data_IF_257958337496
#
_entry.id   IF_257958337496
#
_cell.length_a   1.000
_cell.length_b   1.000
_cell.length_c   1.000
_cell.angle_alpha   90.00
_cell.angle_beta   90.00
_cell.angle_gamma   90.00
#
_symmetry.space_group_name_H-M   'P 1'
#
loop_
_entity.id
_entity.type
_entity.pdbx_description
1 polymer ?
#
# COMPACT_ATOMS: atom_id res chain seq x y z
N UNK A 1 75.60 19.56 -34.02
CA UNK A 1 74.51 18.62 -33.75
C UNK A 1 74.28 17.79 -32.94
N UNK A 2 74.38 18.66 -31.20
CA UNK A 2 74.05 17.44 -30.19
C UNK A 2 73.97 18.52 -28.94
N UNK A 3 72.23 19.08 -29.04
CA UNK A 3 72.40 19.47 -27.12
C UNK A 3 70.60 20.04 -27.48
N UNK A 4 69.32 18.61 -27.78
CA UNK A 4 68.35 18.60 -27.45
C UNK A 4 67.96 16.94 -27.51
N UNK A 5 68.48 16.38 -26.32
CA UNK A 5 67.92 15.56 -25.65
C UNK A 5 67.95 15.35 -24.20
N UNK A 6 67.96 16.30 -23.69
CA UNK A 6 67.42 16.48 -21.85
C UNK A 6 66.44 16.84 -21.19
N UNK A 7 65.62 17.45 -22.12
CA UNK A 7 64.28 17.90 -21.26
C UNK A 7 62.80 17.15 -21.42
N UNK A 8 63.03 15.99 -22.23
CA UNK A 8 62.16 15.42 -22.38
C UNK A 8 61.98 13.97 -21.25
N UNK A 9 63.04 13.92 -20.40
CA UNK A 9 62.58 12.72 -19.52
C UNK A 9 62.59 13.19 -18.02
N UNK A 10 62.57 14.96 -17.90
CA UNK A 10 61.92 15.34 -16.47
C UNK A 10 60.20 15.33 -15.91
N UNK A 11 59.67 15.55 -17.05
CA UNK A 11 58.19 15.72 -17.63
C UNK A 11 57.45 14.36 -17.16
N UNK A 12 57.75 12.97 -17.52
CA UNK A 12 57.06 11.78 -17.37
C UNK A 12 57.13 11.40 -15.69
N UNK A 13 58.12 11.42 -14.52
CA UNK A 13 57.89 11.32 -13.41
C UNK A 13 57.21 12.12 -12.73
N UNK A 14 56.20 12.88 -12.77
CA UNK A 14 55.45 13.87 -12.13
C UNK A 14 53.78 13.69 -12.09
N UNK A 15 53.69 12.29 -12.88
CA UNK A 15 51.92 12.05 -13.17
C UNK A 15 51.82 10.68 -12.76
N UNK A 16 52.67 9.92 -11.73
CA UNK A 16 52.49 8.92 -11.11
C UNK A 16 51.86 8.90 -9.59
N UNK A 17 51.52 10.36 -9.06
CA UNK A 17 51.48 10.33 -7.70
C UNK A 17 50.44 11.20 -7.41
N UNK A 18 48.90 10.51 -8.46
CA UNK A 18 47.42 11.30 -8.31
C UNK A 18 47.33 9.56 -8.15
N UNK A 19 46.12 9.41 -7.12
CA UNK A 19 45.13 8.19 -6.67
C UNK A 19 45.56 7.52 -5.95
N UNK A 20 46.80 7.19 -4.86
CA UNK A 20 46.44 6.63 -3.94
C UNK A 20 45.28 6.72 -2.69
N UNK A 21 43.90 6.26 -3.18
CA UNK A 21 42.75 6.33 -2.40
C UNK A 21 43.28 5.17 -1.51
N UNK A 22 43.61 6.10 -0.18
CA UNK A 22 44.04 4.98 0.93
C UNK A 22 42.38 4.47 1.21
N UNK A 23 42.04 3.29 1.05
CA UNK A 23 41.11 2.26 0.87
C UNK A 23 41.43 2.11 2.48
N UNK A 24 40.42 2.78 3.08
CA UNK A 24 40.62 3.21 4.79
C UNK A 24 39.90 1.62 5.10
N UNK A 25 40.30 0.26 5.09
CA UNK A 25 39.99 -0.90 5.59
C UNK A 25 38.70 -0.60 6.86
N UNK A 26 37.57 -0.57 6.88
CA UNK A 26 36.58 -0.48 7.78
C UNK A 26 37.02 -1.00 8.76
N UNK A 27 37.19 -0.17 10.32
CA UNK A 27 37.63 -0.78 11.64
C UNK A 27 36.15 -1.33 12.38
N UNK A 28 36.50 -2.66 12.49
CA UNK A 28 35.41 -3.53 12.76
C UNK A 28 34.95 -2.80 14.19
N UNK A 29 33.72 -2.63 14.33
CA UNK A 29 33.26 -2.27 15.68
C UNK A 29 33.75 -3.10 16.80
N UNK A 30 33.87 -2.70 17.97
CA UNK A 30 34.40 -3.15 18.80
C UNK A 30 33.30 -3.54 19.71
N UNK A 31 32.62 -5.02 19.59
CA UNK A 31 31.39 -4.94 20.66
C UNK A 31 31.83 -4.74 22.01
N UNK A 32 31.13 -4.38 23.17
CA UNK A 32 31.09 -4.36 24.36
C UNK A 32 31.41 -5.82 25.08
N UNK A 33 32.66 -5.93 25.95
CA UNK A 33 33.13 -7.54 26.52
C UNK A 33 32.36 -7.49 28.13
N UNK A 34 31.99 -8.70 28.22
CA UNK A 34 31.89 -9.03 29.45
C UNK A 34 30.05 -8.88 29.47
N UNK A 35 29.94 -8.72 28.43
CA UNK A 35 28.36 -8.31 28.54
C UNK A 35 27.80 -9.76 28.33
N UNK A 36 26.88 -10.16 29.40
CA UNK A 36 25.79 -11.51 28.91
C UNK A 36 24.65 -11.44 28.17
N UNK A 37 24.08 -11.48 26.75
CA UNK A 37 22.75 -11.79 26.71
C UNK A 37 21.76 -12.19 27.42
N UNK A 38 20.02 -11.67 27.73
CA UNK A 38 19.46 -12.48 28.26
C UNK A 38 19.45 -13.51 27.86
N UNK A 39 18.95 -14.42 28.46
CA UNK A 39 18.11 -15.53 28.74
C UNK A 39 16.84 -16.23 29.00
N UNK A 40 15.86 -16.56 27.84
CA UNK A 40 14.65 -16.91 28.13
C UNK A 40 14.16 -18.02 28.73
N UNK A 41 13.37 -17.79 29.82
CA UNK A 41 13.26 -19.36 31.02
C UNK A 41 12.86 -20.33 29.84
N UNK A 42 13.21 -21.33 30.35
CA UNK A 42 12.39 -22.82 28.89
C UNK A 42 11.04 -23.14 29.94
N UNK A 43 9.98 -23.08 29.65
CA UNK A 43 8.75 -23.69 30.34
C UNK A 43 7.99 -24.66 29.22
N UNK A 44 8.42 -25.77 28.84
CA UNK A 44 7.97 -26.19 28.03
C UNK A 44 6.12 -27.19 28.38
N UNK A 45 5.73 -26.57 26.97
CA UNK A 45 4.54 -26.74 26.52
C UNK A 45 4.05 -27.53 25.76
N UNK A 46 3.61 -29.15 26.12
CA UNK A 46 3.56 -30.14 24.61
C UNK A 46 2.21 -29.81 23.84
N UNK A 47 1.72 -29.78 23.14
CA UNK A 47 0.36 -29.80 22.44
C UNK A 47 0.55 -30.77 21.09
N UNK A 48 -0.57 -30.93 20.26
CA UNK A 48 -1.03 -31.67 19.07
C UNK A 48 -1.34 -30.36 18.04
N UNK A 49 -0.69 -30.85 16.80
CA UNK A 49 -1.07 -30.07 15.74
C UNK A 49 -0.42 -30.48 14.86
N UNK A 50 -1.72 -30.72 13.42
CA UNK A 50 -1.53 -31.65 11.98
C UNK A 50 -1.24 -32.72 11.91
N UNK A 51 -1.44 -33.45 13.31
CA UNK A 51 -1.14 -34.84 13.57
C UNK A 51 0.21 -35.32 14.42
N UNK A 52 1.15 -34.23 14.40
CA UNK A 52 2.38 -34.08 15.00
C UNK A 52 2.06 -33.35 16.53
N UNK A 53 3.11 -34.25 17.63
CA UNK A 53 3.51 -33.55 18.84
C UNK A 53 4.66 -32.79 18.14
N UNK A 54 4.45 -31.39 19.29
CA UNK A 54 5.20 -30.42 19.27
C UNK A 54 5.36 -30.03 21.30
N UNK A 55 6.48 -29.98 21.08
CA UNK A 55 6.92 -29.27 22.25
C UNK A 55 7.76 -27.68 22.37
N UNK A 56 6.80 -27.19 22.65
CA UNK A 56 7.13 -25.29 22.64
C UNK A 56 7.91 -24.87 24.00
N UNK A 57 9.39 -24.42 24.13
CA UNK A 57 9.38 -24.70 25.36
C UNK A 57 9.07 -22.70 26.31
N UNK A 58 9.23 -22.07 24.98
CA UNK A 58 8.68 -20.74 25.29
C UNK A 58 7.23 -20.12 24.49
N UNK A 59 6.39 -20.89 24.86
CA UNK A 59 5.16 -20.97 24.63
C UNK A 59 4.08 -19.58 25.60
N UNK A 60 4.85 -19.46 27.04
CA UNK A 60 4.30 -19.00 28.04
C UNK A 60 4.65 -16.80 27.38
N UNK A 61 5.39 -17.00 26.28
CA UNK A 61 5.80 -16.04 25.35
C UNK A 61 4.18 -15.27 24.99
N UNK A 62 3.32 -16.50 24.44
CA UNK A 62 2.06 -15.82 24.39
C UNK A 62 1.01 -15.16 24.83
N UNK A 63 1.51 -15.07 26.21
CA UNK A 63 0.76 -14.55 27.09
C UNK A 63 0.79 -12.48 27.22
N UNK A 64 2.08 -12.21 26.47
CA UNK A 64 1.83 -10.92 25.97
C UNK A 64 0.82 -10.81 25.44
N UNK A 65 0.47 -11.01 24.37
CA UNK A 65 -0.83 -11.03 23.11
C UNK A 65 -2.08 -10.94 24.61
N UNK A 66 -2.32 -12.28 24.87
CA UNK A 66 -3.64 -12.65 24.95
C UNK A 66 -3.85 -12.23 26.97
N UNK A 67 -3.03 -11.40 27.04
CA UNK A 67 -2.87 -11.20 29.01
C UNK A 67 -2.69 -12.35 29.87
N UNK A 68 -2.19 -12.94 29.23
CA UNK A 68 -2.09 -13.95 30.41
C UNK A 68 -1.30 -13.83 31.49
N UNK A 69 -1.32 -14.94 32.56
CA UNK A 69 -0.35 -14.68 33.77
C UNK A 69 0.99 -14.53 33.35
N UNK A 70 1.78 -15.00 32.50
CA UNK A 70 3.52 -14.67 32.56
C UNK A 70 3.09 -13.49 31.67
N UNK A 71 2.30 -12.09 31.61
CA UNK A 71 2.42 -10.98 30.80
C UNK A 71 3.61 -10.37 31.29
N UNK A 72 3.75 -10.36 32.67
CA UNK A 72 4.62 -9.37 33.09
C UNK A 72 5.99 -9.86 33.14
N UNK A 73 6.14 -10.92 32.96
CA UNK A 73 7.23 -11.94 32.83
C UNK A 73 8.03 -11.79 31.76
N UNK A 74 7.07 -11.72 30.63
CA UNK A 74 7.39 -11.62 28.67
C UNK A 74 7.86 -9.73 28.52
N UNK A 75 7.05 -9.19 29.37
CA UNK A 75 7.82 -7.45 29.43
C UNK A 75 8.80 -7.38 30.38
N UNK A 76 8.85 -7.67 30.91
CA UNK A 76 10.46 -8.01 31.62
C UNK A 76 11.66 -8.42 31.05
N UNK A 77 11.23 -9.85 30.28
CA UNK A 77 12.33 -10.15 29.34
C UNK A 77 12.71 -9.18 28.41
N UNK A 78 11.31 -8.77 27.62
CA UNK A 78 11.85 -7.41 26.45
C UNK A 78 12.51 -6.58 26.92
N UNK A 79 12.25 -5.80 28.09
CA UNK A 79 12.92 -4.86 28.33
C UNK A 79 14.56 -5.34 28.51
N UNK A 80 14.97 -6.39 29.47
CA UNK A 80 15.99 -7.06 29.55
C UNK A 80 16.63 -7.38 28.16
N UNK A 81 16.04 -7.51 26.75
CA UNK A 81 16.66 -7.14 25.50
C UNK A 81 17.03 -5.83 24.90
N UNK A 82 15.98 -5.36 25.11
CA UNK A 82 16.32 -3.83 24.63
C UNK A 82 17.51 -2.81 25.59
N UNK A 83 17.70 -3.44 27.09
CA UNK A 83 18.90 -3.14 27.84
C UNK A 83 20.20 -3.47 27.21
N UNK A 84 20.49 -4.98 26.79
CA UNK A 84 21.18 -5.36 26.54
C UNK A 84 21.58 -4.78 24.85
N UNK A 85 20.62 -4.18 24.27
CA UNK A 85 20.80 -3.74 22.76
C UNK A 85 21.59 -2.55 23.26
N UNK A 86 20.83 -1.82 23.85
CA UNK A 86 21.59 -0.46 23.93
C UNK A 86 22.82 -0.25 24.43
N UNK A 87 22.70 -0.97 25.72
CA UNK A 87 24.71 -1.48 26.22
C UNK A 87 25.76 -1.65 24.92
N UNK A 88 25.28 -3.14 23.87
CA UNK A 88 26.07 -3.62 23.05
C UNK A 88 26.15 -2.59 21.67
N UNK A 89 25.29 -1.48 21.55
CA UNK A 89 24.66 -0.81 20.47
C UNK A 89 25.73 0.92 21.31
N UNK A 90 25.80 1.17 22.40
CA UNK A 90 25.98 2.60 22.80
C UNK A 90 27.24 3.20 21.98
N UNK A 91 28.32 2.24 21.96
CA UNK A 91 29.58 3.27 21.09
C UNK A 91 29.00 3.24 19.64
N UNK A 92 28.18 2.86 19.03
CA UNK A 92 27.79 3.57 17.49
C UNK A 92 26.68 4.86 17.82
N UNK A 93 26.56 5.06 19.10
CA UNK A 93 25.63 6.26 18.89
C UNK A 93 25.78 7.58 17.91
N UNK A 94 27.06 7.75 18.24
CA UNK A 94 27.36 9.02 17.31
C UNK A 94 27.44 9.26 16.44
N UNK A 95 27.79 7.52 15.60
CA UNK A 95 27.53 7.13 13.89
C UNK A 95 26.17 6.99 13.33
N UNK A 96 25.06 6.33 14.47
CA UNK A 96 23.55 6.96 14.17
C UNK A 96 23.34 8.46 14.30
N UNK A 97 23.59 9.40 15.09
CA UNK A 97 23.54 10.83 15.13
C UNK A 97 23.90 11.08 13.51
N UNK A 98 24.70 10.85 13.23
CA UNK A 98 25.49 11.28 12.10
C UNK A 98 24.84 10.80 10.32
N UNK A 99 24.87 9.54 11.17
CA UNK A 99 23.81 8.66 9.80
C UNK A 99 22.63 9.11 9.84
N UNK A 100 21.90 9.44 10.44
CA UNK A 100 20.72 10.19 10.57
C UNK A 100 20.65 11.31 9.82
N UNK A 101 21.49 12.10 10.35
CA UNK A 101 21.73 13.65 9.54
C UNK A 101 22.13 13.30 8.32
N UNK A 102 23.15 12.61 7.64
CA UNK A 102 23.22 12.79 6.40
C UNK A 102 21.96 12.10 5.15
N UNK A 103 21.30 10.88 6.04
CA UNK A 103 20.01 10.43 5.25
C UNK A 103 19.28 11.65 5.16
N UNK A 104 18.68 12.34 6.26
CA UNK A 104 17.60 13.46 5.99
C UNK A 104 18.41 14.65 5.30
N UNK A 105 19.63 15.17 5.16
CA UNK A 105 20.26 16.26 4.34
C UNK A 105 20.53 16.00 2.65
N UNK A 106 20.06 14.04 2.34
CA UNK A 106 19.23 14.10 1.31
C UNK A 106 17.84 14.06 0.51
N UNK A 107 17.26 14.20 1.57
CA UNK A 107 15.60 13.92 1.70
C UNK A 107 15.32 15.70 0.96
N UNK A 108 14.66 15.94 0.22
CA UNK A 108 13.60 17.28 -0.39
C UNK A 108 12.97 17.44 0.98
N UNK A 109 12.51 17.96 1.89
CA UNK A 109 11.69 18.35 3.01
C UNK A 109 10.52 18.49 2.50
N UNK A 110 10.87 19.55 2.12
CA UNK A 110 9.59 20.39 1.09
C UNK A 110 9.65 20.02 -0.04
N UNK A 111 8.30 19.32 -0.57
CA UNK A 111 8.00 18.57 -1.37
C UNK A 111 6.42 18.59 -1.74
N UNK A 112 6.24 18.25 -3.03
CA UNK A 112 5.05 18.35 -3.76
C UNK A 112 4.34 16.84 -4.15
N UNK A 113 3.51 16.09 -4.34
CA UNK A 113 3.24 15.22 -5.03
C UNK A 113 3.35 15.83 -6.86
N UNK A 114 2.85 14.80 -7.61
CA UNK A 114 1.99 15.19 -9.09
C UNK A 114 0.92 15.48 -9.12
N UNK A 115 -0.08 16.31 -9.24
CA UNK A 115 -1.11 16.69 -8.69
C UNK A 115 -1.93 15.56 -9.83
N UNK A 116 -2.98 15.00 -9.32
CA UNK A 116 -3.87 13.78 -10.10
C UNK A 116 -5.44 14.61 -10.30
N UNK A 117 -5.44 14.56 -11.71
CA UNK A 117 -6.87 15.06 -11.91
C UNK A 117 -7.73 14.07 -11.59
N UNK A 118 -9.45 14.15 -10.45
CA UNK A 118 -10.36 13.64 -10.68
C UNK A 118 -11.17 14.22 -10.31
N UNK A 119 -12.89 14.12 -10.92
CA UNK A 119 -14.04 14.48 -10.80
C UNK A 119 -14.09 16.24 -10.87
N UNK A 120 -13.68 17.25 -11.20
CA UNK A 120 -13.10 18.48 -11.58
C UNK A 120 -12.45 19.15 -11.10
N UNK A 121 -11.53 18.01 -10.04
CA UNK A 121 -10.50 18.45 -9.04
C UNK A 121 -9.10 18.18 -9.28
N UNK A 122 -7.94 18.31 -8.99
CA UNK A 122 -6.57 18.05 -8.99
C UNK A 122 -6.15 17.82 -7.29
N UNK A 123 -6.18 16.01 -7.22
CA UNK A 123 -5.30 16.22 -5.86
C UNK A 123 -4.36 15.98 -5.92
N UNK A 124 -3.34 16.73 -4.52
CA UNK A 124 -1.76 16.28 -4.52
C UNK A 124 -1.22 16.57 -2.97
N UNK A 125 -0.33 16.24 -2.35
CA UNK A 125 0.13 16.09 -1.21
C UNK A 125 1.15 17.15 -0.84
N UNK A 126 1.32 17.84 0.08
CA UNK A 126 2.65 18.29 0.38
C UNK A 126 2.86 17.81 1.68
N UNK A 127 4.66 18.12 1.11
CA UNK A 127 5.51 18.08 3.12
C UNK A 127 6.18 19.78 3.42
N UNK A 128 6.06 19.42 4.69
CA UNK A 128 7.16 20.39 5.32
C UNK A 128 8.45 20.32 5.92
N UNK A 129 8.96 21.36 5.94
CA UNK A 129 10.70 21.12 6.25
C UNK A 129 10.19 20.98 8.19
N UNK A 130 10.69 19.83 8.69
CA UNK A 130 10.88 19.58 10.33
C UNK A 130 9.52 19.09 10.11
N UNK A 131 8.93 18.63 10.11
CA UNK A 131 7.37 17.96 10.22
C UNK A 131 7.63 16.49 9.22
N UNK A 132 6.76 15.48 9.85
CA UNK A 132 6.52 14.43 9.78
C UNK A 132 5.30 13.95 8.90
N UNK A 133 4.41 14.46 8.71
CA UNK A 133 3.19 14.18 8.14
C UNK A 133 2.63 14.85 6.61
N UNK A 134 1.45 14.17 6.07
CA UNK A 134 1.56 14.99 4.78
C UNK A 134 -0.17 16.23 5.12
N UNK A 135 0.25 17.17 4.51
CA UNK A 135 -0.86 18.11 3.99
C UNK A 135 -1.43 17.34 2.57
N UNK A 136 -3.13 17.44 2.73
CA UNK A 136 -3.78 16.58 1.92
C UNK A 136 -4.55 18.23 0.87
N UNK A 137 -4.11 18.49 -0.27
CA UNK A 137 -4.82 19.41 -0.95
C UNK A 137 -5.89 18.52 -1.92
N UNK A 138 -6.67 19.58 -2.75
CA UNK A 138 -7.45 20.23 -3.39
C UNK A 138 -7.21 20.65 -4.50
N UNK A 139 -7.76 21.47 -5.65
CA UNK A 139 -7.56 22.81 -6.46
C UNK A 139 -9.07 22.32 -7.98
N UNK A 140 -9.57 23.13 -7.82
CA UNK A 140 -10.27 22.82 -8.93
C UNK A 140 -9.75 22.92 -10.26
N UNK A 141 -10.36 21.90 -11.35
CA UNK A 141 -10.02 22.09 -12.80
C UNK A 141 -10.12 23.76 -13.35
N UNK A 142 -10.04 24.79 -12.97
CA UNK A 142 -10.08 26.30 -13.60
C UNK A 142 -8.96 26.93 -13.10
N UNK A 143 -8.77 27.65 -14.14
CA UNK A 143 -8.14 29.00 -14.14
C UNK A 143 -8.34 29.64 -13.04
N UNK A 144 -7.33 29.89 -12.28
CA UNK A 144 -6.47 30.43 -10.89
C UNK A 144 -7.74 30.38 -9.43
N UNK A 145 -8.19 28.96 -9.88
CA UNK A 145 -8.53 28.38 -8.85
C UNK A 145 -7.66 28.48 -7.52
N UNK A 146 -8.27 28.52 -6.56
CA UNK A 146 -7.30 28.57 -5.04
C UNK A 146 -7.18 27.01 -4.71
N UNK A 147 -6.42 26.86 -3.74
CA UNK A 147 -5.77 25.97 -3.34
C UNK A 147 -6.82 25.28 -1.92
N UNK A 148 -7.56 24.12 -1.87
CA UNK A 148 -8.91 23.98 -0.50
C UNK A 148 -7.37 22.71 0.08
N UNK A 149 -6.91 23.25 1.27
CA UNK A 149 -6.63 22.27 2.81
C UNK A 149 -7.71 21.21 2.77
N UNK A 150 -7.40 19.89 2.52
CA UNK A 150 -8.32 18.67 3.08
C UNK A 150 -8.26 18.30 3.89
N UNK A 151 -6.78 18.00 4.54
CA UNK A 151 -6.07 17.68 5.51
C UNK A 151 -5.21 18.02 6.66
N UNK A 152 -4.52 18.44 7.40
CA UNK A 152 -3.55 18.67 7.80
C UNK A 152 -3.02 17.70 8.89
N UNK A 153 -2.52 16.47 8.47
CA UNK A 153 -2.30 15.42 9.44
C UNK A 153 -0.53 15.83 10.43
N UNK A 154 -0.41 16.75 10.29
CA UNK A 154 0.86 17.14 11.42
C UNK A 154 0.30 17.81 12.38
N UNK A 155 -1.59 18.71 12.09
CA UNK A 155 -2.01 19.17 13.42
C UNK A 155 -3.03 18.18 13.91
N UNK A 156 -3.57 17.05 13.49
CA UNK A 156 -4.25 16.03 13.39
C UNK A 156 -3.39 14.79 14.89
N UNK A 157 -2.13 14.94 14.31
CA UNK A 157 -1.66 14.09 15.16
C UNK A 157 -0.99 15.10 16.16
N UNK A 158 -1.05 15.99 16.69
CA UNK A 158 -0.57 16.68 17.35
C UNK A 158 -0.90 15.93 19.15
N UNK A 159 0.40 15.62 20.12
CA UNK A 159 0.05 15.22 21.28
C UNK A 159 -0.22 13.31 21.21
N UNK A 160 0.01 13.05 19.77
CA UNK A 160 -0.10 11.39 19.54
C UNK A 160 0.94 10.85 19.69
N UNK A 161 0.90 9.59 20.37
CA UNK A 161 2.18 8.65 20.41
C UNK A 161 2.38 7.94 18.55
N UNK A 162 1.03 7.97 17.69
CA UNK A 162 1.11 7.19 16.65
C UNK A 162 0.03 7.95 16.11
N UNK A 163 -0.43 8.05 14.66
CA UNK A 163 -0.86 8.77 13.75
C UNK A 163 -0.97 8.16 12.43
N UNK A 164 -2.09 7.42 11.99
CA UNK A 164 -2.08 7.80 10.69
C UNK A 164 -3.27 7.77 10.05
N UNK A 165 -3.41 8.36 8.69
CA UNK A 165 -4.43 8.18 7.60
C UNK A 165 -4.30 8.06 6.41
N UNK A 166 -5.47 7.11 5.89
CA UNK A 166 -5.61 6.17 4.75
C UNK A 166 -7.44 6.57 4.15
N UNK A 167 -7.21 6.40 3.29
CA UNK A 167 -8.43 5.63 2.22
C UNK A 167 -8.86 7.09 2.68
N UNK A 168 -8.56 8.61 1.54
CA UNK A 168 -9.31 9.34 1.20
C UNK A 168 -9.98 9.03 0.04
N UNK A 169 -11.18 9.40 0.20
CA UNK A 169 -11.94 9.19 -0.43
C UNK A 169 -13.41 10.09 -0.78
N UNK A 170 -13.31 11.45 -1.67
CA UNK A 170 -13.96 12.25 -1.92
C UNK A 170 -15.49 12.08 -2.26
N UNK A 171 -16.47 12.46 -1.82
CA UNK A 171 -17.65 11.81 -2.24
C UNK A 171 -17.93 12.02 -4.14
N UNK A 172 -18.67 11.74 -5.10
CA UNK A 172 -19.06 12.19 -6.27
C UNK A 172 -19.74 13.62 -6.03
N UNK A 173 -20.34 13.78 -5.37
CA UNK A 173 -20.74 15.11 -5.84
C UNK A 173 -19.95 16.51 -4.57
N UNK A 174 -18.83 16.10 -4.29
CA UNK A 174 -17.48 16.59 -4.04
C UNK A 174 -17.59 17.18 -2.65
N UNK A 175 -19.01 16.99 -1.88
CA UNK A 175 -19.54 17.98 -0.69
C UNK A 175 -18.46 16.74 0.40
N UNK A 176 -18.17 15.32 0.36
CA UNK A 176 -17.83 14.59 1.29
C UNK A 176 -16.41 14.02 1.40
N UNK A 177 -15.47 14.71 2.33
CA UNK A 177 -14.73 13.87 2.47
C UNK A 177 -14.43 12.38 3.69
N UNK A 178 -14.62 11.14 2.86
CA UNK A 178 -14.04 9.98 4.08
C UNK A 178 -12.72 9.57 4.43
N UNK A 179 -12.44 9.56 5.11
CA UNK A 179 -10.83 8.82 5.02
C UNK A 179 -10.77 8.10 7.34
N UNK A 180 -10.10 7.24 6.73
CA UNK A 180 -9.41 6.40 8.37
C UNK A 180 -8.44 6.94 8.77
N UNK A 181 -8.50 6.34 10.16
CA UNK A 181 -7.27 7.22 11.26
C UNK A 181 -7.03 5.65 12.32
N UNK A 182 -6.14 5.58 12.34
CA UNK A 182 -5.40 4.70 13.35
C UNK A 182 -4.18 5.87 13.93
N UNK A 183 -4.80 6.02 14.89
CA UNK A 183 -4.06 6.38 16.49
C UNK A 183 -3.11 5.05 17.31
N UNK A 184 -3.80 3.81 16.89
CA UNK A 184 -3.01 2.92 17.81
C UNK A 184 -2.01 1.98 17.55
N UNK A 185 -1.48 2.59 16.28
CA UNK A 185 -0.42 1.92 15.48
C UNK A 185 -0.43 0.15 15.29
N UNK A 186 -1.99 -0.38 14.84
CA UNK A 186 -2.21 -1.38 15.30
C UNK A 186 -3.50 -1.76 13.75
N UNK A 187 -3.28 -1.12 12.82
CA UNK A 187 -4.11 -1.03 11.65
C UNK A 187 -5.77 -1.26 12.22
N UNK A 188 -6.12 -0.28 13.04
CA UNK A 188 -7.41 -0.63 13.99
C UNK A 188 -7.92 1.22 13.15
N UNK A 189 -8.68 1.12 11.90
CA UNK A 189 -8.89 2.04 11.59
C UNK A 189 -10.09 2.89 11.95
N UNK A 190 -10.34 4.04 11.91
CA UNK A 190 -11.87 4.57 12.38
C UNK A 190 -12.21 5.48 11.14
N UNK A 191 -13.25 5.18 10.49
CA UNK A 191 -13.71 6.17 9.54
C UNK A 191 -14.47 7.45 9.99
N UNK A 192 -14.10 8.45 9.56
CA UNK A 192 -14.64 10.30 9.68
C UNK A 192 -15.30 10.60 8.27
N UNK A 193 -16.01 11.23 8.49
CA UNK A 193 -16.77 12.00 7.52
C UNK A 193 -16.84 13.39 8.20
N UNK A 194 -15.70 14.26 6.59
CA UNK A 194 -16.11 15.74 6.54
C UNK A 194 -16.81 16.32 5.94
N UNK A 195 -17.91 17.23 5.86
CA UNK A 195 -17.94 18.32 4.89
C UNK A 195 -17.22 19.30 4.38
N UNK A 196 -16.91 19.26 3.53
CA UNK A 196 -15.95 20.14 2.56
C UNK A 196 -15.92 21.55 2.47
N UNK A 197 -17.57 21.86 2.58
CA UNK A 197 -17.79 23.41 2.19
C UNK A 197 -17.48 23.92 3.82
N UNK A 198 -18.25 23.21 4.87
CA UNK A 198 -18.21 23.87 6.54
C UNK A 198 -16.69 23.34 7.34
N UNK A 199 -15.71 22.45 6.42
CA UNK A 199 -15.14 21.81 7.32
C UNK A 199 -14.92 20.80 8.33
N UNK A 200 -16.62 20.73 8.99
CA UNK A 200 -17.11 19.82 9.80
C UNK A 200 -17.11 18.62 10.00
N UNK A 201 -16.41 17.86 10.91
CA UNK A 201 -16.90 16.27 10.46
C UNK A 201 -18.46 15.90 11.49
N UNK A 202 -18.90 15.01 10.93
CA UNK A 202 -20.04 14.52 11.29
C UNK A 202 -19.72 14.20 12.20
N UNK A 203 -20.67 13.87 13.29
CA UNK A 203 -21.08 13.10 14.80
C UNK A 203 -20.51 11.63 14.84
N UNK A 204 -20.72 11.05 13.57
CA UNK A 204 -20.77 9.60 13.06
C UNK A 204 -19.58 9.10 12.88
N UNK A 205 -19.20 8.44 13.45
CA UNK A 205 -17.41 7.61 12.94
C UNK A 205 -17.76 6.23 12.89
N UNK A 206 -16.81 5.51 12.03
CA UNK A 206 -17.14 4.37 11.99
C UNK A 206 -15.43 3.33 12.36
N UNK A 207 -15.95 2.31 13.29
CA UNK A 207 -14.49 2.00 13.85
C UNK A 207 -14.52 0.53 13.82
N UNK A 208 -13.04 0.07 14.02
CA UNK A 208 -13.20 -1.38 13.56
C UNK A 208 -12.74 -1.17 11.76
N UNK A 209 -12.41 -0.79 11.54
CA UNK A 209 -12.51 -0.98 9.76
C UNK A 209 -10.92 -0.93 9.10
N UNK A 210 -10.86 -1.53 7.80
CA UNK A 210 -9.81 -1.33 7.11
C UNK A 210 -9.05 -0.20 7.06
N UNK A 211 -10.40 1.18 7.06
CA UNK A 211 -9.29 2.12 6.85
C UNK A 211 -9.54 3.18 5.02
N UNK A 212 -10.50 2.06 4.28
CA UNK A 212 -10.62 2.57 2.67
C UNK A 212 -11.89 2.52 2.59
N UNK A 213 -12.19 3.63 2.47
CA UNK A 213 -13.83 3.80 2.75
C UNK A 213 -14.29 4.09 0.51
N UNK A 214 -15.30 3.90 0.43
CA UNK A 214 -15.73 3.52 -0.94
C UNK A 214 -17.10 4.14 -1.05
N UNK A 215 -17.15 5.54 -2.04
CA UNK A 215 -18.60 5.78 -2.44
C UNK A 215 -19.33 5.37 -3.37
N UNK A 216 -20.85 4.77 -2.86
CA UNK A 216 -21.46 4.76 -4.06
C UNK A 216 -21.64 6.19 -4.66
N UNK A 217 -21.89 5.88 -5.76
CA UNK A 217 -22.50 7.21 -6.99
C UNK A 217 -23.62 8.38 -6.45
N UNK A 218 -24.59 7.89 -5.38
CA UNK A 218 -25.52 8.56 -4.79
C UNK A 218 -24.93 9.63 -3.86
N UNK A 219 -23.40 9.57 -3.18
CA UNK A 219 -22.73 10.39 -2.16
C UNK A 219 -23.46 10.02 -1.20
N UNK A 220 -24.30 8.82 -1.02
CA UNK A 220 -25.25 9.00 0.65
C UNK A 220 -25.02 7.88 1.17
N UNK A 221 -24.08 6.32 0.61
CA UNK A 221 -23.86 5.92 1.09
C UNK A 221 -22.37 5.50 1.05
N UNK A 222 -21.42 4.63 2.12
CA UNK A 222 -20.14 4.73 1.96
C UNK A 222 -19.90 3.14 2.21
N UNK A 223 -19.45 2.12 1.83
CA UNK A 223 -18.60 0.61 1.84
C UNK A 223 -17.37 0.53 2.76
N UNK A 224 -16.90 -0.21 3.16
CA UNK A 224 -16.17 0.23 4.01
C UNK A 224 -15.97 -1.78 4.36
N UNK A 225 -14.72 -2.25 4.55
CA UNK A 225 -14.29 -3.18 5.21
C UNK A 225 -14.27 -3.20 6.97
N UNK A 226 -14.75 -4.46 7.26
CA UNK A 226 -15.14 -4.38 8.92
C UNK A 226 -14.46 -5.55 9.43
N UNK A 227 -13.14 -5.19 10.38
CA UNK A 227 -12.30 -5.84 10.88
C UNK A 227 -12.49 -6.75 12.39
N UNK A 228 -12.07 -8.31 11.91
CA UNK A 228 -12.15 -8.90 13.63
C UNK A 228 -11.20 -8.09 14.65
N UNK A 229 -12.04 -8.13 15.55
CA UNK A 229 -11.40 -7.42 17.11
C UNK A 229 -10.19 -7.82 17.21
N UNK A 230 -10.48 -9.49 17.31
CA UNK A 230 -8.94 -10.46 17.51
C UNK A 230 -8.22 -10.46 16.68
N UNK A 231 -8.18 -11.12 15.57
CA UNK A 231 -7.62 -11.23 14.11
C UNK A 231 -7.20 -9.79 13.53
N UNK A 232 -7.96 -9.16 13.85
CA UNK A 232 -7.56 -8.10 13.23
C UNK A 232 -7.77 -8.08 11.16
N UNK A 233 -8.50 -9.31 10.97
CA UNK A 233 -8.47 -9.76 9.63
C UNK A 233 -10.14 -8.92 9.18
N UNK A 234 -10.19 -8.60 7.76
CA UNK A 234 -11.36 -7.79 7.43
C UNK A 234 -12.16 -9.32 7.17
N UNK A 235 -13.41 -9.19 7.82
CA UNK A 235 -14.11 -10.35 7.53
C UNK A 235 -15.22 -10.33 7.09
N UNK A 236 -15.72 -8.45 6.70
CA UNK A 236 -16.78 -8.26 6.18
C UNK A 236 -16.75 -7.12 5.39
N UNK A 237 -17.87 -6.94 4.49
CA UNK A 237 -18.24 -5.60 3.45
C UNK A 237 -19.56 -5.21 3.95
N UNK A 238 -19.46 -3.84 4.86
CA UNK A 238 -20.38 -3.11 4.89
C UNK A 238 -20.73 -1.91 4.58
N UNK A 239 -21.83 -1.91 4.13
CA UNK A 239 -22.33 -0.74 3.68
C UNK A 239 -23.23 0.44 4.84
N UNK A 240 -22.38 2.10 4.88
CA UNK A 240 -22.84 2.91 5.72
C UNK A 240 -23.96 3.89 5.05
N UNK A 241 -25.20 3.93 5.78
CA UNK A 241 -25.72 5.29 5.40
C UNK A 241 -25.56 6.79 5.97
N UNK A 242 -25.37 7.43 4.90
CA UNK A 242 -24.73 9.13 5.59
C UNK A 242 -26.02 9.65 6.55
N UNK A 243 -25.26 10.18 7.88
CA UNK A 243 -26.42 10.27 8.84
C UNK A 243 -26.72 9.63 9.64
N UNK A 244 -26.59 8.46 9.65
CA UNK A 244 -27.02 7.40 10.85
C UNK A 244 -25.60 7.26 11.70
N UNK A 245 -26.73 5.79 12.56
CA UNK A 245 -25.25 5.35 13.87
C UNK A 245 -24.81 4.63 12.65
N UNK A 246 -23.48 4.11 13.14
CA UNK A 246 -22.68 3.29 12.50
C UNK A 246 -23.50 1.31 12.97
N UNK A 247 -23.81 1.67 14.33
CA UNK A 247 -24.80 0.29 14.35
C UNK A 247 -25.82 -0.32 13.71
N UNK A 248 -26.59 1.15 12.65
CA UNK A 248 -27.57 0.27 12.02
C UNK A 248 -26.98 -0.29 10.32
N UNK A 249 -25.21 -0.34 10.09
CA UNK A 249 -24.48 -0.53 9.19
C UNK A 249 -25.36 -2.16 8.50
N UNK A 250 -25.02 -2.26 7.11
CA UNK A 250 -25.44 -3.63 6.76
C UNK A 250 -24.36 -3.95 6.25
N UNK A 251 -24.30 -5.60 7.06
CA UNK A 251 -23.53 -6.08 6.58
C UNK A 251 -24.05 -6.55 4.92
N UNK A 252 -23.25 -6.63 3.82
CA UNK A 252 -23.51 -6.88 2.59
C UNK A 252 -22.47 -8.25 1.69
N UNK A 253 -21.43 -8.50 2.37
CA UNK A 253 -20.70 -9.35 2.72
C UNK A 253 -20.01 -9.85 3.42
N UNK A 254 -20.08 -11.44 3.56
CA UNK A 254 -19.16 -12.48 4.74
C UNK A 254 -18.08 -13.31 4.17
N UNK A 255 -17.06 -13.31 4.65
CA UNK A 255 -16.08 -13.78 3.93
C UNK A 255 -16.02 -15.10 5.67
N UNK A 256 -16.03 -16.53 5.36
CA UNK A 256 -16.11 -17.24 5.95
C UNK A 256 -14.83 -18.19 6.09
N UNK A 257 -14.08 -18.27 5.10
CA UNK A 257 -12.97 -18.82 5.37
C UNK A 257 -11.23 -17.45 5.44
N UNK A 258 -10.91 -17.69 6.88
CA UNK A 258 -9.99 -16.90 7.19
C UNK A 258 -9.05 -16.87 6.21
N UNK A 259 -8.20 -17.99 5.43
CA UNK A 259 -7.66 -17.80 4.59
C UNK A 259 -7.56 -16.99 3.20
N UNK A 260 -8.53 -16.03 3.13
CA UNK A 260 -8.91 -14.97 2.09
C UNK A 260 -8.74 -13.85 3.03
N UNK A 261 -8.90 -12.96 2.16
CA UNK A 261 -8.77 -11.50 2.16
C UNK A 261 -9.42 -10.71 1.60
N UNK A 262 -10.28 -9.89 2.15
CA UNK A 262 -11.48 -9.31 1.30
C UNK A 262 -11.02 -7.68 1.88
N UNK A 263 -11.84 -7.31 0.35
CA UNK A 263 -12.15 -5.93 0.68
C UNK A 263 -12.75 -5.44 -0.82
N UNK A 264 -13.07 -3.97 -0.95
CA UNK A 264 -13.65 -3.33 -1.90
C UNK A 264 -13.27 -2.12 -2.52
N UNK A 265 -13.08 -2.19 -3.42
CA UNK A 265 -13.19 -1.06 -4.82
C UNK A 265 -13.94 -0.83 -5.71
N UNK A 266 -14.30 0.76 -6.12
CA UNK A 266 -14.72 1.34 -7.13
C UNK A 266 -13.95 1.15 -8.61
N UNK A 267 -14.64 0.42 -9.56
CA UNK A 267 -14.09 0.15 -10.80
C UNK A 267 -13.53 1.96 -11.54
N UNK A 268 -12.51 1.76 -12.20
CA UNK A 268 -11.91 3.02 -12.93
C UNK A 268 -12.78 4.21 -13.80
N UNK A 269 -14.14 3.42 -14.11
CA UNK A 269 -15.54 4.01 -14.99
C UNK A 269 -16.09 4.70 -13.22
N UNK A 270 -15.91 4.60 -12.48
CA UNK A 270 -16.75 4.36 -11.30
C UNK A 270 -18.15 4.01 -11.11
N UNK A 271 -18.46 3.31 -12.16
CA UNK A 271 -19.67 2.47 -12.62
C UNK A 271 -20.02 1.24 -11.75
N UNK A 272 -19.06 0.23 -11.08
CA UNK A 272 -19.51 -0.55 -10.35
C UNK A 272 -18.58 -0.38 -9.20
N UNK A 273 -18.78 -1.26 -8.18
CA UNK A 273 -18.41 -1.61 -7.28
C UNK A 273 -18.24 -2.84 -6.73
N UNK A 274 -16.91 -3.09 -6.40
CA UNK A 274 -16.38 -4.75 -6.55
C UNK A 274 -15.73 -5.02 -5.32
N UNK A 275 -16.02 -6.14 -4.60
CA UNK A 275 -16.03 -6.73 -3.60
C UNK A 275 -15.19 -7.86 -3.87
N UNK A 276 -14.11 -8.00 -3.67
CA UNK A 276 -12.92 -9.01 -3.81
C UNK A 276 -12.50 -10.30 -2.57
N UNK A 277 -12.89 -11.23 -2.66
CA UNK A 277 -11.73 -11.82 -2.20
C UNK A 277 -10.41 -13.47 -2.73
N UNK A 278 -9.52 -13.04 -2.04
CA UNK A 278 -8.57 -13.23 -2.40
C UNK A 278 -7.24 -14.23 -1.76
N UNK A 279 -7.00 -15.18 -1.47
CA UNK A 279 -6.02 -16.43 -1.59
C UNK A 279 -4.50 -15.96 -2.08
N UNK A 280 -3.28 -16.73 -1.47
CA UNK A 280 -2.06 -16.80 -2.52
C UNK A 280 -2.74 -16.92 -3.68
N UNK A 281 -3.45 -17.82 -4.48
CA UNK A 281 -3.62 -18.93 -5.44
C UNK A 281 -4.88 -18.80 -6.38
N UNK A 282 -5.42 -17.93 -5.75
CA UNK A 282 -7.25 -17.96 -5.82
C UNK A 282 -7.71 -16.85 -5.79
N UNK A 283 -8.54 -16.34 -6.49
CA UNK A 283 -9.74 -14.98 -6.11
C UNK A 283 -11.11 -15.38 -6.79
N UNK A 284 -12.20 -14.51 -6.16
CA UNK A 284 -13.35 -14.13 -6.48
C UNK A 284 -13.57 -12.62 -6.54
N UNK A 285 -14.73 -12.62 -7.17
CA UNK A 285 -15.11 -10.80 -7.50
C UNK A 285 -16.50 -10.85 -7.11
N UNK A 286 -16.87 -9.92 -6.86
CA UNK A 286 -18.59 -9.81 -6.83
C UNK A 286 -18.79 -7.94 -7.00
N UNK A 287 -19.61 -7.82 -8.01
CA UNK A 287 -20.23 -6.61 -8.52
C UNK A 287 -20.96 -6.06 -7.97
N UNK A 288 -21.70 -4.48 -8.09
CA UNK A 288 -22.71 -4.18 -8.26
C UNK A 288 -22.82 -2.93 -8.77
N UNK A 289 -23.74 -2.29 -9.28
CA UNK A 289 -23.82 -0.97 -9.80
C UNK A 289 -23.35 0.08 -8.57
N UNK A 290 -22.69 0.75 -8.58
CA UNK A 290 -22.65 2.12 -7.90
C UNK A 290 -23.52 2.81 -7.83
N UNK A 291 -24.46 2.75 -9.01
CA UNK A 291 -26.11 3.79 -8.62
C UNK A 291 -27.23 3.28 -7.89
N UNK A 292 -26.92 1.77 -7.60
CA UNK A 292 -27.92 1.02 -7.35
C UNK A 292 -27.14 0.73 -5.67
N UNK A 293 -26.81 1.64 -4.83
CA UNK A 293 -26.26 1.05 -3.52
C UNK A 293 -26.75 -0.26 -2.69
N UNK A 294 -28.12 -0.25 -2.73
CA UNK A 294 -29.21 -1.22 -1.58
C UNK A 294 -29.18 -2.13 -2.15
N UNK A 295 -28.63 -2.48 -4.03
CA UNK A 295 -28.95 -3.83 -4.66
C UNK A 295 -27.93 -5.36 -4.09
N UNK A 296 -28.21 -6.23 -4.51
CA UNK A 296 -27.28 -7.05 -3.67
C UNK A 296 -25.80 -7.12 -4.72
N UNK A 297 -24.76 -7.62 -4.21
CA UNK A 297 -23.85 -7.85 -5.20
C UNK A 297 -23.18 -9.42 -5.92
N UNK A 298 -23.53 -8.99 -6.99
CA UNK A 298 -23.54 -10.65 -7.98
C UNK A 298 -22.19 -11.21 -8.09
N UNK A 299 -22.11 -12.51 -7.90
CA UNK A 299 -20.36 -13.02 -8.19
C UNK A 299 -20.06 -12.37 -9.85
N UNK A 300 -19.25 -12.00 -10.10
CA UNK A 300 -18.70 -12.22 -11.22
C UNK A 300 -17.96 -13.35 -11.62
N UNK A 301 -17.61 -14.14 -11.05
CA UNK A 301 -16.87 -15.63 -11.51
C UNK A 301 -16.59 -16.06 -10.38
N UNK A 302 -16.85 -17.44 -9.96
CA UNK A 302 -17.00 -18.40 -8.75
C UNK A 302 -15.21 -18.68 -8.98
N UNK A 303 -15.09 -18.52 -7.66
CA UNK A 303 -13.34 -19.03 -7.26
C UNK A 303 -13.06 -20.66 -7.71
N UNK A 304 -12.06 -20.56 -8.38
CA UNK A 304 -11.49 -22.07 -9.10
C UNK A 304 -10.13 -21.80 -8.27
N UNK A 305 -9.56 -22.99 -7.62
CA UNK A 305 -8.23 -23.41 -7.31
C UNK A 305 -7.50 -23.41 -8.57
N UNK A 306 -6.22 -22.43 -8.01
CA UNK A 306 -4.95 -22.15 -8.93
C UNK A 306 -5.29 -21.06 -10.04
N UNK A 307 -6.59 -20.18 -9.87
CA UNK A 307 -6.90 -19.43 -10.82
C UNK A 307 -7.16 -17.98 -9.77
N UNK A 308 -6.08 -16.91 -10.94
CA UNK A 308 -6.29 -15.55 -9.84
C UNK A 308 -6.90 -14.93 -10.77
N UNK A 309 -7.73 -13.89 -10.75
CA UNK A 309 -8.16 -12.79 -11.52
C UNK A 309 -8.78 -11.87 -11.15
N UNK A 310 -8.22 -10.26 -11.45
CA UNK A 310 -8.53 -8.76 -11.17
C UNK A 310 -9.66 -8.15 -12.42
N UNK A 311 -10.09 -7.59 -12.20
CA UNK A 311 -11.38 -6.74 -12.96
C UNK A 311 -11.66 -5.46 -12.74
N UNK A 312 -11.75 -4.86 -13.56
CA UNK A 312 -12.08 -3.35 -13.91
C UNK A 312 -12.94 -3.52 -14.95
N UNK A 313 -13.34 -2.09 -15.12
CA UNK A 313 -14.88 -1.42 -16.70
C UNK A 313 -14.08 -0.68 -17.15
N UNK A 314 -14.51 -0.65 -18.62
CA UNK A 314 -14.29 -0.16 -19.31
C UNK A 314 -15.55 0.07 -20.61
N UNK A 315 -16.11 1.22 -20.78
CA UNK A 315 -17.10 1.38 -21.55
C UNK A 315 -18.19 0.23 -21.73
N UNK A 316 -18.42 -0.73 -22.59
CA UNK A 316 -19.59 -1.57 -22.43
C UNK A 316 -19.06 -2.82 -21.57
N UNK A 317 -17.91 -3.41 -21.60
CA UNK A 317 -17.41 -4.48 -21.09
C UNK A 317 -16.34 -4.66 -19.74
N UNK A 318 -16.05 -5.59 -19.25
CA UNK A 318 -14.97 -5.66 -17.73
C UNK A 318 -14.08 -5.98 -18.87
N UNK A 319 -12.87 -5.65 -17.93
CA UNK A 319 -11.76 -6.12 -18.42
C UNK A 319 -11.10 -6.90 -17.41
N UNK A 320 -10.69 -7.84 -17.71
CA UNK A 320 -10.46 -9.55 -17.06
C UNK A 320 -8.73 -9.93 -16.97
N UNK A 321 -7.74 -9.40 -16.19
CA UNK A 321 -6.66 -9.98 -15.59
C UNK A 321 -6.68 -11.03 -15.21
N UNK A 322 -5.83 -11.97 -15.97
CA UNK A 322 -5.95 -13.33 -14.95
C UNK A 322 -5.19 -14.33 -15.78
N UNK A 323 -4.29 -15.29 -14.71
CA UNK A 323 -3.57 -15.79 -14.87
C UNK A 323 -4.06 -17.86 -15.46
N UNK A 324 -5.33 -17.98 -15.67
CA UNK A 324 -6.03 -18.90 -16.48
C UNK A 324 -5.47 -19.58 -17.51
N UNK A 325 -5.27 -20.69 -17.51
CA UNK A 325 -4.06 -21.17 -18.76
C UNK A 325 -2.86 -19.67 -19.37
N UNK A 326 -2.37 -18.99 -18.47
CA UNK A 326 -1.86 -17.85 -19.12
C UNK A 326 -0.55 -17.82 -17.70
N UNK A 327 0.43 -18.50 -17.80
CA UNK A 327 1.50 -18.12 -16.53
C UNK A 327 2.15 -16.72 -16.24
N UNK A 328 2.16 -15.97 -17.17
CA UNK A 328 2.23 -14.63 -16.77
C UNK A 328 0.96 -13.69 -17.24
N UNK A 329 -0.22 -14.21 -17.23
CA UNK A 329 -1.36 -13.26 -17.01
C UNK A 329 -1.21 -12.72 -18.57
N UNK A 330 -2.79 -12.69 -18.70
CA UNK A 330 -3.42 -12.17 -19.84
C UNK A 330 -4.39 -11.14 -19.79
N UNK A 331 -4.94 -10.52 -20.29
CA UNK A 331 -6.11 -9.54 -20.46
C UNK A 331 -7.20 -10.45 -21.54
N UNK A 332 -8.40 -10.24 -20.68
CA UNK A 332 -9.72 -11.12 -21.24
C UNK A 332 -10.53 -9.78 -20.96
N UNK A 333 -11.99 -9.46 -22.01
CA UNK A 333 -12.89 -9.05 -21.64
C UNK A 333 -14.31 -10.09 -21.57
N UNK A 334 -14.89 -9.75 -20.48
CA UNK A 334 -16.05 -10.23 -20.35
C UNK A 334 -17.33 -9.02 -20.91
N UNK A 335 -18.78 -9.65 -20.72
CA UNK A 335 -19.89 -8.66 -21.44
C UNK A 335 -20.51 -8.50 -20.03
N UNK A 336 -20.90 -7.27 -20.00
CA UNK A 336 -22.01 -6.79 -18.90
C UNK A 336 -22.61 -7.42 -17.88
N UNK A 337 -23.30 -8.37 -18.99
CA UNK A 337 -24.27 -9.12 -18.58
C UNK A 337 -23.87 -11.19 -18.16
N UNK A 338 -23.06 -11.22 -18.98
CA UNK A 338 -22.34 -12.80 -18.79
C UNK A 338 -21.07 -12.47 -18.40
N UNK A 339 -20.38 -12.63 -17.08
CA UNK A 339 -19.35 -12.28 -16.47
C UNK A 339 -18.66 -13.22 -16.27
N UNK A 340 -18.96 -14.46 -16.49
CA UNK A 340 -18.44 -16.13 -16.13
C UNK A 340 -17.46 -16.30 -17.52
N UNK A 341 -16.23 -17.15 -16.99
CA UNK A 341 -15.51 -17.13 -17.99
C UNK A 341 -15.62 -17.72 -19.17
N UNK A 342 -16.84 -18.04 -18.89
CA UNK A 342 -17.07 -18.93 -20.50
C UNK A 342 -17.60 -17.92 -21.87
N UNK A 343 -18.03 -16.80 -21.27
CA UNK A 343 -17.24 -15.30 -22.51
C UNK A 343 -16.82 -14.59 -21.97
N UNK A 344 -15.38 -15.02 -21.61
CA UNK A 344 -14.53 -14.14 -21.77
C UNK A 344 -14.02 -14.36 -23.18
N UNK A 345 -13.27 -13.28 -23.76
CA UNK A 345 -12.72 -13.03 -24.95
C UNK A 345 -11.18 -12.53 -24.79
N UNK A 346 -10.12 -12.82 -25.55
CA UNK A 346 -8.48 -12.63 -25.31
C UNK A 346 -8.39 -10.71 -25.70
N UNK A 347 -7.87 -10.32 -25.24
CA UNK A 347 -7.39 -9.27 -25.28
C UNK A 347 -5.76 -8.83 -25.67
N UNK A 348 -5.18 -9.00 -24.82
CA UNK A 348 -4.01 -9.48 -24.70
C UNK A 348 -3.84 -10.83 -24.49
N UNK A 349 -2.62 -11.71 -25.44
CA UNK A 349 -2.22 -12.65 -25.21
C UNK A 349 -1.30 -13.01 -24.00
N UNK A 350 -1.26 -14.19 -23.39
CA UNK A 350 -0.36 -14.58 -22.17
C UNK A 350 1.32 -14.38 -23.19
N UNK A 351 2.15 -14.23 -23.22
CA UNK A 351 3.53 -14.58 -22.89
C UNK A 351 4.69 -14.32 -22.44
N UNK A 352 5.48 -15.38 -23.12
CA UNK A 352 6.17 -16.29 -22.18
C UNK A 352 7.94 -15.08 -21.43
N UNK A 353 7.71 -14.25 -21.91
CA UNK A 353 9.28 -13.61 -21.58
C UNK A 353 8.45 -11.85 -20.75
N UNK A 354 7.43 -12.16 -20.62
CA UNK A 354 6.61 -11.00 -20.14
C UNK A 354 5.55 -11.18 -19.41
N UNK A 355 5.40 -10.72 -18.01
CA UNK A 355 4.52 -10.45 -17.43
C UNK A 355 3.45 -9.51 -16.96
N UNK A 356 2.13 -9.55 -17.28
CA UNK A 356 1.43 -8.50 -17.54
C UNK A 356 0.85 -8.26 -15.93
N UNK A 357 1.26 -7.34 -15.83
CA UNK A 357 0.93 -7.52 -14.12
C UNK A 357 -0.45 -6.25 -13.55
N UNK A 358 -0.43 -5.60 -14.30
CA UNK A 358 -1.68 -4.52 -14.27
C UNK A 358 -2.14 -4.01 -15.39
N UNK A 359 -2.85 -3.02 -15.97
CA UNK A 359 -4.10 -2.69 -16.63
C UNK A 359 -4.82 -1.25 -15.95
N UNK A 360 -4.64 0.04 -16.46
CA UNK A 360 -5.60 0.91 -15.63
C UNK A 360 -5.91 1.73 -17.27
N UNK A 361 -7.40 1.39 -17.49
CA UNK A 361 -8.17 1.90 -18.76
C UNK A 361 -8.65 3.26 -18.50
N UNK A 362 -7.86 4.07 -19.23
CA UNK A 362 -8.58 5.76 -19.24
C UNK A 362 -9.55 5.83 -20.75
N UNK A 363 -10.20 6.51 -20.26
CA UNK A 363 -11.15 6.37 -22.14
C UNK A 363 -10.89 6.74 -23.13
N UNK A 364 -9.59 6.91 -23.47
CA UNK A 364 -8.58 7.35 -24.68
C UNK A 364 -7.33 6.50 -24.83
N UNK A 365 -7.18 5.69 -23.98
CA UNK A 365 -5.67 4.93 -23.69
C UNK A 365 -6.22 4.24 -22.83
N UNK A 366 -5.06 2.62 -22.65
CA UNK A 366 -5.12 2.28 -21.74
C UNK A 366 -3.18 1.90 -21.17
N UNK A 367 -3.18 2.08 -19.60
CA UNK A 367 -1.72 1.76 -19.37
C UNK A 367 -1.74 0.48 -19.03
N UNK A 368 -0.56 -0.18 -19.65
CA UNK A 368 -0.29 -1.57 -19.82
C UNK A 368 1.05 -1.78 -18.79
N UNK A 369 0.52 -1.97 -17.34
CA UNK A 369 1.78 -2.31 -16.61
C UNK A 369 2.65 -3.53 -16.77
N UNK A 370 3.65 -3.97 -17.17
CA UNK A 370 4.45 -5.10 -17.76
C UNK A 370 5.71 -5.13 -17.38
N UNK A 371 6.71 -6.45 -16.81
CA UNK A 371 7.10 -6.79 -16.59
C UNK A 371 8.17 -7.54 -17.31
N UNK A 372 9.43 -7.11 -17.95
CA UNK A 372 10.14 -8.07 -19.14
C UNK A 372 11.77 -7.76 -18.40
N UNK A 373 12.51 -8.90 -18.71
CA UNK A 373 14.01 -8.36 -18.20
C UNK A 373 14.28 -7.80 -17.09
N UNK A 374 13.53 -8.34 -15.65
CA UNK A 374 13.61 -7.62 -14.40
C UNK A 374 12.77 -6.15 -14.43
N UNK A 375 12.48 -5.15 -15.86
CA UNK A 375 11.96 -3.73 -15.44
C UNK A 375 10.82 -3.82 -15.80
N UNK A 376 10.35 -3.04 -14.99
CA UNK A 376 8.68 -2.36 -15.34
C UNK A 376 8.36 -1.70 -16.36
N UNK A 377 7.57 -2.09 -17.48
CA UNK A 377 7.43 -1.07 -18.79
C UNK A 377 5.94 -0.71 -18.57
N UNK A 378 6.01 0.46 -19.34
CA UNK A 378 4.92 1.02 -19.03
C UNK A 378 4.23 1.15 -21.08
N UNK A 379 3.48 0.27 -21.20
CA UNK A 379 2.85 0.04 -22.65
C UNK A 379 1.51 0.99 -22.73
N UNK A 380 1.93 2.04 -23.69
CA UNK A 380 0.16 2.23 -23.67
C UNK A 380 -0.33 2.08 -25.31
N UNK A 381 -1.17 1.70 -25.02
CA UNK A 381 -2.48 1.50 -26.18
C UNK A 381 -3.80 2.53 -26.56
N UNK A 382 -3.45 3.13 -27.46
CA UNK A 382 -4.53 4.72 -27.87
C UNK A 382 -5.67 3.84 -28.34
N UNK A 383 -6.77 4.16 -27.79
CA UNK A 383 -8.02 4.53 -28.02
C UNK A 383 -9.29 4.53 -28.92
N UNK A 384 -9.70 4.40 -29.89
CA UNK A 384 -10.10 2.76 -30.35
C UNK A 384 -8.87 2.33 -31.42
N UNK A 385 -8.28 3.27 -32.03
CA UNK A 385 -7.13 2.77 -32.69
C UNK A 385 -6.44 1.30 -32.84
N UNK A 386 -6.12 0.89 -31.24
CA UNK A 386 -5.12 -0.11 -30.99
C UNK A 386 -3.56 0.35 -31.19
N UNK A 387 -3.22 1.20 -31.75
CA UNK A 387 -1.61 2.19 -31.85
C UNK A 387 -1.16 1.70 -30.25
N UNK A 388 0.04 1.36 -30.21
CA UNK A 388 0.51 0.90 -29.18
C UNK A 388 2.34 1.29 -29.30
N UNK A 389 2.51 1.56 -28.34
CA UNK A 389 3.52 2.43 -27.97
C UNK A 389 4.62 1.96 -26.18
N UNK A 390 5.39 2.17 -26.31
CA UNK A 390 6.56 2.13 -24.76
C UNK A 390 6.75 3.55 -24.14
N UNK A 391 6.83 3.51 -22.89
CA UNK A 391 7.38 4.48 -22.77
C UNK A 391 8.82 4.24 -22.25
N UNK A 392 9.52 5.48 -22.74
CA UNK A 392 11.33 5.42 -23.06
C UNK A 392 11.58 6.07 -21.85
N UNK A 393 11.88 5.86 -20.97
CA UNK A 393 12.97 6.37 -19.80
C UNK A 393 13.81 6.93 -19.55
N UNK A 394 15.04 6.40 -21.04
CA UNK A 394 15.72 7.05 -21.12
C UNK A 394 17.31 6.42 -20.53
N UNK A 395 17.01 5.41 -19.90
CA UNK A 395 18.27 4.86 -18.66
C UNK A 395 17.80 3.21 -18.82
N UNK A 396 18.94 2.60 -18.81
CA UNK A 396 19.32 1.39 -18.54
C UNK A 396 18.62 0.31 -17.41
N UNK A 397 18.41 0.93 -16.51
CA UNK A 397 18.02 0.74 -15.32
C UNK A 397 16.64 1.52 -14.57
N UNK A 398 15.83 1.36 -13.90
CA UNK A 398 14.67 2.37 -13.63
C UNK A 398 13.82 1.49 -12.96
N UNK A 399 12.68 2.26 -12.04
CA UNK A 399 12.04 1.99 -11.62
C UNK A 399 10.64 2.87 -12.32
N UNK A 400 9.57 2.38 -12.25
CA UNK A 400 8.62 3.41 -12.77
C UNK A 400 7.20 2.44 -12.13
#
# INVERSE_FOLDING_TARGET
MRRISFLLAGFTLLLIHSCQTKTMKPTPYAWPQGIAAPTADKNPRTFVQHGDTIVDEYYWMNDFFKKGPDSSKVVDYLNAENAYLDTMMSGTRQFQVNLIAEMRGRIQEKDESVPIADNGFSYYTKTREGKQYYQYYRKALAPDAAEELLLDVDQMAEGKGYYSVSGLEVSPDNQWLAYGVDDVSRRQYTIFIKNLKTGVLLSESIPGTGGDPVWSADSKHLFYSSNNPVTLLSEKICRHSLNTASSSDVTVYTETDPSNYIGIYKTRSTQYLVIYSSATLSSEARILSADNPTGEFQIFQPRTKDVVYGIDHWEDQFLVSTNWEAKNFRLMSAPLNRTTREYWKELIPNRSDVLLESIEPFKNFWVINERKEGLTQLRIREMPSGQEHYLDFGEPAYMA
#
